data_IF_158988273280
#
_entry.id   IF_158988273280
#
_cell.length_a   1.000
_cell.length_b   1.000
_cell.length_c   1.000
_cell.angle_alpha   90.00
_cell.angle_beta   90.00
_cell.angle_gamma   90.00
#
_symmetry.space_group_name_H-M   'P 1'
#
loop_
_entity.id
_entity.type
_entity.pdbx_description
1 polymer ?
#
# COMPACT_ATOMS: atom_id res chain seq x y z
N UNK A 1 -16.36 15.92 3.39
CA UNK A 1 -16.58 16.20 1.94
C UNK A 1 -16.55 17.80 1.27
N UNK A 2 -16.86 18.96 3.07
CA UNK A 2 -16.28 20.00 2.53
C UNK A 2 -14.21 20.36 2.28
N UNK A 3 -13.94 19.33 3.32
CA UNK A 3 -12.48 19.46 4.06
C UNK A 3 -11.83 18.40 2.56
N UNK A 4 -12.10 17.64 2.37
CA UNK A 4 -11.36 16.54 1.40
C UNK A 4 -11.12 17.45 -0.18
N UNK A 5 -12.23 17.97 -0.80
CA UNK A 5 -12.04 18.89 -1.92
C UNK A 5 -10.87 19.65 -1.61
N UNK A 6 -10.84 20.56 -0.54
CA UNK A 6 -10.31 21.88 -0.36
C UNK A 6 -8.95 21.48 -0.04
N UNK A 7 -8.63 20.31 0.58
CA UNK A 7 -7.73 19.93 0.70
C UNK A 7 -6.91 19.05 -1.26
N UNK A 8 -7.40 18.83 -1.81
CA UNK A 8 -7.46 18.25 -3.29
C UNK A 8 -7.33 19.34 -3.61
N UNK A 9 -7.54 20.22 -3.78
CA UNK A 9 -7.54 21.71 -4.50
C UNK A 9 -5.78 22.19 -4.48
N UNK A 10 -5.80 22.05 -2.67
CA UNK A 10 -4.36 22.53 -2.62
C UNK A 10 -2.91 22.07 -2.85
N UNK A 11 -3.59 20.42 -2.99
CA UNK A 11 -2.52 19.80 -3.55
C UNK A 11 -2.87 19.93 -5.34
N UNK A 12 -3.58 20.23 -5.98
CA UNK A 12 -3.17 20.06 -7.09
C UNK A 12 -2.33 21.70 -7.86
N UNK A 13 -2.99 22.95 -7.05
CA UNK A 13 -2.08 24.20 -7.05
C UNK A 13 -0.48 24.05 -6.72
N UNK A 14 -0.34 23.21 -5.67
CA UNK A 14 1.46 22.54 -5.26
C UNK A 14 1.73 21.97 -6.75
N UNK A 15 1.05 21.34 -7.22
CA UNK A 15 1.82 20.22 -8.57
C UNK A 15 1.84 21.64 -9.48
N UNK A 16 1.10 22.39 -10.11
CA UNK A 16 1.23 23.12 -10.83
C UNK A 16 1.94 24.55 -10.16
N UNK A 17 2.45 24.55 -9.20
CA UNK A 17 3.62 25.58 -9.07
C UNK A 17 4.90 24.87 -9.28
N UNK A 18 4.59 23.49 -9.15
CA UNK A 18 5.78 22.85 -8.81
C UNK A 18 6.90 23.52 -10.92
N UNK A 19 8.14 23.43 -10.69
CA UNK A 19 8.47 23.39 -12.26
C UNK A 19 8.76 22.17 -12.72
N UNK A 20 8.26 22.19 -13.81
CA UNK A 20 8.70 21.16 -15.24
C UNK A 20 9.59 20.09 -15.08
N UNK A 21 10.55 20.51 -14.56
CA UNK A 21 11.78 19.63 -14.53
C UNK A 21 11.87 18.75 -13.18
N UNK A 22 11.54 19.52 -12.39
CA UNK A 22 11.10 18.13 -11.02
C UNK A 22 9.93 17.25 -11.38
N UNK A 23 8.58 17.51 -12.01
CA UNK A 23 7.35 16.87 -12.28
C UNK A 23 7.77 15.31 -12.15
N UNK A 24 8.72 14.88 -13.58
CA UNK A 24 9.09 13.46 -13.26
C UNK A 24 9.12 12.95 -11.71
N UNK A 25 9.89 13.45 -10.60
CA UNK A 25 10.19 13.17 -9.42
C UNK A 25 9.20 13.10 -8.51
N UNK A 26 8.53 14.17 -8.78
CA UNK A 26 7.35 14.09 -7.99
C UNK A 26 6.24 13.06 -8.36
N UNK A 27 5.99 13.11 -9.71
CA UNK A 27 5.03 11.82 -10.13
C UNK A 27 5.36 10.14 -9.27
N UNK A 28 6.82 10.17 -9.49
CA UNK A 28 7.29 8.90 -8.60
C UNK A 28 6.52 9.06 -7.63
N UNK A 29 7.22 9.87 -6.41
CA UNK A 29 6.77 10.50 -5.27
C UNK A 29 5.47 9.81 -5.05
N UNK A 30 4.82 10.43 -6.13
CA UNK A 30 3.01 10.39 -5.28
C UNK A 30 3.01 8.83 -5.91
N UNK A 31 3.58 8.23 -7.31
CA UNK A 31 3.59 6.64 -7.07
C UNK A 31 3.92 5.92 -5.94
N UNK A 32 4.87 5.81 -5.49
CA UNK A 32 5.56 5.53 -3.68
C UNK A 32 5.03 5.32 -3.21
N UNK A 33 3.87 6.57 -2.70
CA UNK A 33 2.98 7.04 -1.68
C UNK A 33 1.98 6.13 -1.76
N UNK A 34 1.48 6.21 -3.04
CA UNK A 34 -0.21 5.72 -3.49
C UNK A 34 0.05 4.32 -3.26
N UNK A 35 1.10 3.39 -3.36
CA UNK A 35 1.75 1.99 -3.35
C UNK A 35 1.80 2.03 -2.24
N UNK A 36 2.26 2.67 -0.99
CA UNK A 36 2.58 2.36 0.38
C UNK A 36 1.39 2.30 1.44
N UNK A 37 0.34 3.44 0.82
CA UNK A 37 -0.60 3.22 1.52
C UNK A 37 -1.87 2.26 0.79
N UNK A 38 -1.74 1.93 -0.07
CA UNK A 38 -2.40 1.00 -1.21
C UNK A 38 -2.15 -0.40 -1.16
N UNK A 39 -0.84 -0.54 -0.74
CA UNK A 39 0.35 -2.20 -0.97
C UNK A 39 0.00 -3.29 0.59
N UNK A 40 -0.95 -2.78 1.26
CA UNK A 40 -1.20 -3.52 2.38
C UNK A 40 -2.21 -3.16 3.33
N UNK A 41 -3.36 -2.80 3.05
CA UNK A 41 -4.37 -2.50 3.30
C UNK A 41 -4.30 -3.95 4.75
N UNK A 42 -3.89 -3.84 5.72
CA UNK A 42 -4.32 -5.05 6.92
C UNK A 42 -5.45 -5.70 6.66
N UNK A 43 -6.45 -5.00 6.57
CA UNK A 43 -7.68 -5.46 5.92
C UNK A 43 -7.71 -6.62 5.09
N UNK A 44 -7.16 -6.44 3.84
CA UNK A 44 -7.12 -7.34 2.51
C UNK A 44 -6.19 -8.47 2.89
N UNK A 45 -4.97 -8.00 3.85
CA UNK A 45 -4.39 -9.24 4.44
C UNK A 45 -5.46 -10.36 5.35
N UNK A 46 -5.57 -9.59 6.43
CA UNK A 46 -6.60 -10.61 7.33
C UNK A 46 -7.67 -10.49 6.60
N UNK A 47 -8.73 -10.08 5.39
CA UNK A 47 -9.64 -10.59 4.66
C UNK A 47 -9.06 -12.16 4.00
N UNK A 48 -7.87 -12.18 3.72
CA UNK A 48 -7.28 -13.31 2.91
C UNK A 48 -7.29 -14.62 4.31
N UNK A 49 -6.45 -13.96 4.95
CA UNK A 49 -5.80 -14.85 6.30
C UNK A 49 -7.21 -15.64 6.83
N UNK A 50 -8.29 -14.64 6.80
CA UNK A 50 -9.31 -15.17 7.62
C UNK A 50 -10.37 -16.22 6.25
N UNK A 51 -10.30 -15.86 4.93
CA UNK A 51 -10.87 -16.76 3.94
C UNK A 51 -10.27 -18.24 4.04
N UNK A 52 -8.51 -17.57 4.22
CA UNK A 52 -8.17 -19.50 4.04
C UNK A 52 -7.85 -20.14 5.79
N UNK A 53 -7.59 -19.29 6.86
CA UNK A 53 -8.54 -19.89 7.49
C UNK A 53 -9.70 -20.69 8.28
N UNK A 54 -11.08 -20.07 7.34
CA UNK A 54 -12.42 -20.99 7.25
C UNK A 54 -12.20 -22.06 6.19
N UNK A 55 -11.44 -22.08 4.70
CA UNK A 55 -11.98 -23.08 4.19
C UNK A 55 -10.57 -24.38 4.42
N UNK A 56 -10.05 -24.09 5.58
CA UNK A 56 -8.74 -24.85 5.96
C UNK A 56 -7.86 -24.95 4.95
N UNK A 57 -7.25 -24.12 4.26
CA UNK A 57 -6.26 -23.59 3.42
C UNK A 57 -5.00 -23.06 4.28
N UNK A 58 -4.66 -23.98 5.14
CA UNK A 58 -3.68 -23.79 6.31
C UNK A 58 -2.48 -24.46 6.46
N UNK A 59 -1.36 -24.00 6.85
CA UNK A 59 -0.22 -24.83 7.06
C UNK A 59 -0.28 -25.07 8.63
N UNK A 60 0.24 -26.12 8.81
CA UNK A 60 0.29 -26.53 10.20
C UNK A 60 1.59 -25.53 10.56
N UNK A 61 1.83 -25.40 12.09
CA UNK A 61 3.01 -24.34 12.29
C UNK A 61 3.81 -24.96 12.56
N UNK A 62 3.77 -26.55 12.81
CA UNK A 62 5.33 -27.09 12.90
C UNK A 62 5.99 -27.53 11.84
N UNK A 63 5.36 -27.19 9.95
CA UNK A 63 5.86 -26.88 8.72
C UNK A 63 6.42 -25.49 8.58
N UNK A 64 6.18 -24.61 9.88
CA UNK A 64 6.55 -22.87 9.35
C UNK A 64 8.20 -22.73 8.72
N UNK A 65 9.11 -23.62 9.31
CA UNK A 65 10.59 -23.68 9.39
C UNK A 65 10.45 -24.99 8.14
N UNK A 66 9.83 -25.41 7.64
CA UNK A 66 10.33 -26.34 6.68
C UNK A 66 10.94 -25.53 5.08
N UNK A 67 12.12 -25.67 4.91
CA UNK A 67 12.69 -25.31 3.84
C UNK A 67 13.89 -24.10 4.36
N UNK A 68 13.04 -23.72 5.61
CA UNK A 68 14.19 -22.61 5.47
C UNK A 68 15.57 -22.78 6.21
N UNK A 69 16.19 -23.22 5.72
CA UNK A 69 17.44 -23.93 6.23
C UNK A 69 18.19 -22.65 7.26
N UNK A 70 18.39 -22.82 8.57
CA UNK A 70 19.04 -21.51 9.19
C UNK A 70 20.55 -22.14 9.26
N UNK A 71 21.14 -21.89 8.29
CA UNK A 71 22.61 -21.96 8.38
C UNK A 71 23.35 -20.14 8.73
#
# INVERSE_FOLDING_TARGET
NATTTEILEQVIEEIQQTPQEYLPNLLQIVRLFRESVTQNTAEESFRQGWQEAMTGNTLPVSQLWDGIDAE
#
